data_IF_709396785419
#
_entry.id   IF_709396785419
#
_cell.length_a   1.000
_cell.length_b   1.000
_cell.length_c   1.000
_cell.angle_alpha   90.00
_cell.angle_beta   90.00
_cell.angle_gamma   90.00
#
_symmetry.space_group_name_H-M   'P 1'
#
loop_
_entity.id
_entity.type
_entity.pdbx_description
1 polymer ?
#
# COMPACT_ATOMS: atom_id res chain seq x y z
N UNK A 1 34.43 15.18 31.96
CA UNK A 1 34.55 13.74 31.82
C UNK A 1 34.74 13.07 30.39
N UNK A 2 33.62 13.35 29.37
CA UNK A 2 34.02 12.62 27.61
C UNK A 2 35.29 13.74 27.33
N UNK A 3 34.88 15.24 27.61
CA UNK A 3 36.21 15.96 26.38
C UNK A 3 37.49 15.54 27.00
N UNK A 4 37.85 15.68 28.76
CA UNK A 4 38.77 14.86 29.10
C UNK A 4 39.72 13.40 28.50
N UNK A 5 39.01 12.81 28.55
CA UNK A 5 38.89 11.34 27.83
C UNK A 5 39.25 11.93 26.36
N UNK A 6 38.74 12.44 25.20
CA UNK A 6 39.20 12.65 23.87
C UNK A 6 40.06 13.74 23.91
N UNK A 7 40.19 14.48 24.67
CA UNK A 7 41.80 15.77 24.88
C UNK A 7 42.77 14.66 24.87
N UNK A 8 42.82 13.29 26.31
CA UNK A 8 44.04 12.58 26.27
C UNK A 8 44.13 11.61 25.05
N UNK A 9 43.20 11.04 24.32
CA UNK A 9 43.53 10.07 23.00
C UNK A 9 43.76 11.17 21.82
N UNK A 10 43.52 12.28 21.86
CA UNK A 10 43.51 12.95 20.65
C UNK A 10 42.42 12.89 19.70
N UNK A 11 40.92 12.77 20.81
CA UNK A 11 39.81 12.52 19.52
C UNK A 11 39.60 13.70 19.39
N UNK A 12 38.71 14.20 18.05
CA UNK A 12 38.05 15.39 17.78
C UNK A 12 36.58 15.14 19.12
N UNK A 13 36.40 16.48 19.34
CA UNK A 13 35.00 16.37 20.42
C UNK A 13 34.28 17.45 19.94
N UNK A 14 32.96 17.06 19.62
CA UNK A 14 31.88 18.09 19.27
C UNK A 14 30.95 17.61 20.32
N UNK A 15 30.54 18.96 21.18
CA UNK A 15 29.31 18.88 21.98
C UNK A 15 28.16 19.52 21.34
N UNK A 16 26.69 19.21 21.33
CA UNK A 16 25.55 19.76 20.95
C UNK A 16 24.70 19.78 22.02
N UNK A 17 24.41 20.82 22.00
CA UNK A 17 23.01 20.64 23.06
C UNK A 17 21.47 21.12 22.42
N UNK A 18 20.39 20.23 24.15
CA UNK A 18 19.67 20.37 22.61
C UNK A 18 18.39 20.40 24.14
N UNK A 19 17.19 21.35 23.89
CA UNK A 19 16.13 21.86 24.31
C UNK A 19 14.71 20.92 24.63
N UNK A 20 15.15 19.67 25.19
CA UNK A 20 14.11 18.70 25.54
C UNK A 20 12.85 19.10 25.90
N UNK A 21 12.55 20.50 27.12
CA UNK A 21 11.81 20.99 27.33
C UNK A 21 10.63 22.01 26.52
N UNK A 22 11.48 22.46 25.45
CA UNK A 22 11.22 23.15 24.33
C UNK A 22 10.38 22.80 23.57
N UNK A 23 11.08 22.00 22.96
CA UNK A 23 10.65 20.69 21.74
C UNK A 23 9.64 20.23 22.19
N UNK A 24 9.18 19.55 23.38
CA UNK A 24 8.01 18.78 23.84
C UNK A 24 6.52 19.67 24.15
N UNK A 25 6.94 21.11 24.27
CA UNK A 25 6.10 21.86 23.89
C UNK A 25 5.42 22.09 22.47
N UNK A 26 5.84 22.00 21.69
CA UNK A 26 5.91 21.35 20.04
C UNK A 26 5.03 20.18 19.59
N UNK A 27 5.62 19.44 20.59
CA UNK A 27 5.55 18.08 20.13
C UNK A 27 4.79 17.15 20.68
N UNK A 28 3.87 16.50 20.27
CA UNK A 28 2.82 15.33 20.95
C UNK A 28 3.86 14.00 21.58
N UNK A 29 4.15 13.84 22.43
CA UNK A 29 5.01 12.69 23.10
C UNK A 29 5.62 12.63 24.45
N UNK A 30 6.03 11.30 24.68
CA UNK A 30 6.73 11.24 26.05
C UNK A 30 8.03 11.97 26.17
N UNK A 31 8.93 12.30 27.58
CA UNK A 31 10.08 13.15 27.19
C UNK A 31 10.98 12.23 27.00
N UNK A 32 11.14 10.84 27.25
CA UNK A 32 12.21 9.80 26.68
C UNK A 32 12.06 10.31 24.98
N UNK A 33 10.60 10.15 24.65
CA UNK A 33 10.61 9.43 22.75
C UNK A 33 11.32 10.92 22.44
N UNK A 34 10.79 12.10 22.66
CA UNK A 34 11.36 13.38 22.27
C UNK A 34 12.55 13.40 22.43
N UNK A 35 13.83 13.28 23.56
CA UNK A 35 14.90 13.56 23.52
C UNK A 35 15.77 12.73 22.92
N UNK A 36 14.86 11.36 22.69
CA UNK A 36 15.72 10.57 21.76
C UNK A 36 15.48 10.85 20.21
N UNK A 37 14.66 11.63 19.77
CA UNK A 37 14.50 12.23 18.49
C UNK A 37 15.42 13.17 18.18
N UNK A 38 15.74 14.08 19.65
CA UNK A 38 16.92 15.16 19.41
C UNK A 38 18.08 14.96 19.05
N UNK A 39 18.10 13.36 20.18
CA UNK A 39 19.51 13.18 20.25
C UNK A 39 20.15 12.58 18.44
N UNK A 40 19.25 11.92 18.41
CA UNK A 40 19.48 11.40 17.31
C UNK A 40 20.00 12.28 15.45
N UNK A 41 18.78 13.66 15.86
CA UNK A 41 18.76 14.94 15.51
C UNK A 41 20.59 15.33 15.36
N UNK A 42 20.39 15.47 17.01
CA UNK A 42 22.09 16.04 17.37
C UNK A 42 23.45 15.50 16.58
N UNK A 43 23.27 14.31 16.77
CA UNK A 43 24.26 13.03 16.25
C UNK A 43 24.35 12.84 14.49
N UNK A 44 23.12 13.57 14.08
CA UNK A 44 23.88 13.36 12.75
C UNK A 44 24.29 14.99 12.27
N UNK A 45 24.19 15.78 12.58
CA UNK A 45 24.28 17.20 12.67
C UNK A 45 25.72 17.40 13.41
N UNK A 46 26.45 16.69 13.71
CA UNK A 46 27.55 16.32 14.52
C UNK A 46 28.28 15.28 13.70
N UNK A 47 27.99 14.28 13.48
CA UNK A 47 28.37 13.36 12.42
C UNK A 47 28.99 14.74 10.66
N UNK A 48 27.53 15.20 10.07
CA UNK A 48 27.85 16.59 9.07
C UNK A 48 29.27 16.74 9.20
N UNK A 49 29.16 17.76 10.69
CA UNK A 49 30.24 18.53 10.58
C UNK A 49 31.58 18.07 10.93
N UNK A 50 31.72 17.02 12.01
CA UNK A 50 32.83 16.33 11.82
C UNK A 50 33.20 15.19 10.33
N UNK A 51 32.60 15.32 9.37
CA UNK A 51 32.27 14.33 7.94
C UNK A 51 32.51 13.35 8.11
N UNK A 52 31.85 12.41 8.76
CA UNK A 52 31.93 11.33 9.51
C UNK A 52 31.06 10.27 8.62
N UNK A 53 31.10 9.42 8.14
CA UNK A 53 30.39 8.55 7.13
C UNK A 53 29.29 7.58 8.15
N UNK A 54 29.97 7.15 9.16
CA UNK A 54 28.85 6.34 10.68
C UNK A 54 28.70 6.91 11.40
N UNK A 55 27.89 6.69 12.34
CA UNK A 55 27.26 6.86 13.54
C UNK A 55 27.42 5.71 14.37
N UNK A 56 28.88 5.45 15.56
CA UNK A 56 28.73 4.05 16.69
C UNK A 56 27.93 4.51 17.66
N UNK A 57 26.54 3.83 17.96
CA UNK A 57 26.55 3.81 18.78
C UNK A 57 26.73 2.78 20.35
N UNK A 58 26.92 2.79 21.26
CA UNK A 58 27.26 1.87 22.25
C UNK A 58 26.29 1.02 22.96
N UNK A 59 25.01 0.28 22.16
CA UNK A 59 24.44 -0.78 22.00
C UNK A 59 25.36 -1.70 22.43
N UNK A 60 25.01 -2.38 23.80
CA UNK A 60 25.66 -3.52 23.92
C UNK A 60 24.64 -4.97 24.25
N UNK A 61 24.66 -6.15 24.14
CA UNK A 61 24.33 -7.21 24.70
C UNK A 61 23.03 -7.63 25.17
N UNK A 62 23.34 -7.01 26.33
CA UNK A 62 22.51 -6.78 27.57
C UNK A 62 21.51 -5.60 26.85
N UNK A 63 21.50 -4.48 26.76
CA UNK A 63 20.25 -3.63 25.61
C UNK A 63 19.61 -4.19 24.68
N UNK A 64 20.32 -5.39 24.28
CA UNK A 64 19.52 -6.35 22.85
C UNK A 64 18.46 -7.02 23.79
N UNK A 65 18.70 -7.41 25.44
CA UNK A 65 17.63 -8.73 25.85
C UNK A 65 16.51 -7.90 26.34
N UNK A 66 16.98 -6.88 26.67
CA UNK A 66 16.18 -5.63 27.63
C UNK A 66 15.13 -5.39 26.41
N UNK A 67 15.56 -5.04 25.25
CA UNK A 67 14.72 -5.12 24.06
C UNK A 67 14.06 -5.74 23.81
N UNK A 68 14.53 -6.79 23.52
CA UNK A 68 13.57 -7.82 23.32
C UNK A 68 12.42 -8.37 23.95
N UNK A 69 12.63 -8.12 25.46
CA UNK A 69 12.01 -8.13 26.55
C UNK A 69 10.55 -7.28 26.58
N UNK A 70 11.15 -5.84 26.11
CA UNK A 70 10.23 -4.51 26.26
C UNK A 70 9.38 -4.96 24.68
N UNK A 71 9.42 -5.38 23.78
CA UNK A 71 8.52 -6.04 22.43
C UNK A 71 7.78 -6.91 23.18
N UNK A 72 8.32 -7.94 23.67
CA UNK A 72 7.68 -9.04 23.98
C UNK A 72 6.12 -8.78 25.08
N UNK A 73 6.44 -8.03 25.65
CA UNK A 73 5.80 -7.46 27.21
C UNK A 73 4.95 -6.30 26.36
N UNK A 74 4.91 -5.75 24.89
CA UNK A 74 4.13 -5.08 24.27
C UNK A 74 3.47 -5.66 23.13
N UNK A 75 4.06 -6.91 22.64
CA UNK A 75 2.94 -7.81 21.81
C UNK A 75 3.42 -7.29 20.50
N UNK A 76 4.38 -7.22 20.14
CA UNK A 76 5.31 -7.30 19.00
C UNK A 76 5.77 -8.32 18.13
N UNK A 77 5.44 -8.50 16.89
CA UNK A 77 5.87 -9.46 16.01
C UNK A 77 6.87 -9.92 16.07
N UNK A 78 7.41 -10.72 14.95
CA UNK A 78 8.88 -11.03 14.74
C UNK A 78 9.66 -10.11 14.62
N UNK A 79 9.59 -8.44 13.76
CA UNK A 79 10.12 -7.56 13.72
C UNK A 79 10.84 -7.16 14.75
N UNK A 80 9.75 -7.04 15.99
CA UNK A 80 10.16 -6.81 17.21
C UNK A 80 11.10 -7.37 17.97
N UNK A 81 10.92 -9.00 17.88
CA UNK A 81 11.68 -9.88 18.28
C UNK A 81 13.02 -9.79 17.95
N UNK A 82 13.26 -9.25 16.42
CA UNK A 82 14.74 -9.10 15.77
C UNK A 82 15.54 -8.18 16.64
N UNK A 83 14.82 -7.63 17.58
CA UNK A 83 15.45 -6.24 18.31
C UNK A 83 16.41 -5.04 18.09
N UNK A 84 17.52 -5.03 18.54
CA UNK A 84 18.16 -3.82 17.58
C UNK A 84 19.34 -4.52 16.59
N UNK A 85 19.37 -3.94 15.69
CA UNK A 85 19.52 -4.06 14.33
C UNK A 85 21.60 -3.59 14.56
N UNK A 86 22.23 -4.12 14.08
CA UNK A 86 23.98 -4.27 13.83
C UNK A 86 23.77 -2.92 13.50
N UNK A 87 23.69 -2.70 12.14
CA UNK A 87 23.42 -1.47 11.05
C UNK A 87 21.70 -0.96 10.82
N UNK A 88 22.10 0.12 10.97
CA UNK A 88 20.68 1.32 10.73
C UNK A 88 20.85 2.17 9.82
N UNK A 89 21.24 2.36 8.50
CA UNK A 89 21.52 3.19 7.86
C UNK A 89 22.80 3.56 7.75
N UNK A 90 23.04 4.80 8.48
CA UNK A 90 24.59 5.79 9.03
C UNK A 90 24.89 5.07 10.74
N UNK A 91 23.79 4.49 11.18
CA UNK A 91 24.11 3.64 12.74
C UNK A 91 24.81 2.59 13.03
N UNK A 92 26.05 2.21 13.38
CA UNK A 92 26.20 0.93 13.64
C UNK A 92 26.02 0.97 15.27
N UNK A 93 26.31 -0.43 15.60
CA UNK A 93 26.83 -0.78 17.10
C UNK A 93 27.45 -1.81 17.28
N UNK A 94 28.99 -1.53 17.43
CA UNK A 94 30.25 -2.76 17.43
C UNK A 94 29.83 -3.52 18.29
N UNK A 95 29.50 -3.11 19.66
CA UNK A 95 29.54 -4.00 20.68
C UNK A 95 28.09 -4.72 21.03
N UNK A 96 27.28 -5.13 20.14
CA UNK A 96 25.83 -5.28 19.99
C UNK A 96 26.25 -7.58 20.67
N UNK A 97 27.30 -7.64 19.92
CA UNK A 97 27.71 -9.01 20.72
C UNK A 97 28.43 -9.18 21.77
N UNK A 98 28.34 -8.14 22.60
CA UNK A 98 29.67 -7.85 24.11
C UNK A 98 28.86 -7.58 25.12
N UNK A 99 29.02 -8.13 25.85
CA UNK A 99 28.30 -8.49 27.45
C UNK A 99 28.88 -7.08 28.21
N UNK A 100 27.58 -6.53 28.73
CA UNK A 100 28.12 -5.69 29.63
C UNK A 100 29.34 -5.72 31.20
N UNK A 101 29.15 -6.92 31.70
CA UNK A 101 30.09 -7.86 32.21
C UNK A 101 31.96 -7.41 31.41
N UNK A 102 32.07 -8.13 30.08
CA UNK A 102 33.09 -7.94 29.23
C UNK A 102 33.48 -6.67 29.21
N UNK A 103 32.39 -5.73 29.05
CA UNK A 103 32.91 -4.32 28.89
C UNK A 103 33.62 -3.48 30.10
N UNK A 104 33.03 -4.22 31.05
CA UNK A 104 33.30 -3.85 32.82
C UNK A 104 34.82 -4.00 33.45
N UNK A 105 34.84 -5.37 32.98
CA UNK A 105 36.26 -6.23 33.24
C UNK A 105 36.67 -5.55 32.04
N UNK A 106 37.33 -5.13 30.77
CA UNK A 106 38.04 -4.41 30.42
C UNK A 106 38.35 -3.54 30.96
N UNK A 107 37.43 -2.42 31.16
CA UNK A 107 37.68 -1.10 31.34
C UNK A 107 38.45 -0.84 32.81
N UNK A 108 37.95 -1.92 33.35
CA UNK A 108 38.74 -2.31 35.12
C UNK A 108 40.42 -2.96 34.55
N UNK A 109 40.37 -3.47 33.49
CA UNK A 109 41.80 -4.13 33.47
C UNK A 109 42.84 -2.43 32.49
N UNK A 110 42.21 -1.95 32.21
CA UNK A 110 42.72 -0.23 32.14
C UNK A 110 42.50 0.53 32.82
N UNK A 111 42.40 0.51 34.11
CA UNK A 111 42.15 1.61 34.96
C UNK A 111 41.39 2.38 35.11
N UNK A 112 40.33 2.41 34.25
CA UNK A 112 39.64 3.07 33.69
C UNK A 112 37.88 3.28 34.12
N UNK A 113 37.56 4.60 35.34
CA UNK A 113 36.41 4.02 35.86
C UNK A 113 35.64 5.24 34.87
N UNK A 114 34.12 4.31 34.79
CA UNK A 114 33.28 5.05 33.97
C UNK A 114 32.27 5.89 34.79
N UNK A 115 31.88 7.15 34.27
CA UNK A 115 30.61 7.72 34.87
C UNK A 115 29.45 7.27 34.66
N UNK A 116 29.05 6.79 36.60
CA UNK A 116 27.70 6.53 36.43
C UNK A 116 26.52 7.61 36.49
N UNK A 117 25.45 6.79 35.43
CA UNK A 117 24.19 8.33 35.16
C UNK A 117 23.32 7.75 36.52
N UNK A 118 22.95 8.27 37.60
CA UNK A 118 22.33 8.28 38.76
C UNK A 118 20.42 7.90 37.90
N UNK A 119 20.43 8.71 37.06
CA UNK A 119 19.01 8.55 36.05
C UNK A 119 18.47 6.82 35.99
N UNK A 120 19.95 5.88 35.55
CA UNK A 120 19.77 4.68 35.67
C UNK A 120 18.99 4.13 36.67
N UNK A 121 19.20 4.31 38.06
CA UNK A 121 18.58 3.61 39.06
C UNK A 121 17.39 4.26 39.14
N UNK A 122 16.56 4.43 38.83
CA UNK A 122 15.18 4.79 39.23
C UNK A 122 14.63 4.10 38.15
N UNK A 123 13.10 3.25 38.75
CA UNK A 123 12.55 2.49 38.19
C UNK A 123 11.41 3.41 37.02
N UNK A 124 11.24 4.60 36.82
CA UNK A 124 10.09 5.39 36.46
C UNK A 124 9.78 4.56 34.99
N UNK A 125 10.91 4.20 34.19
CA UNK A 125 10.87 4.38 32.49
C UNK A 125 10.39 2.61 32.97
N UNK A 126 9.73 2.22 31.36
CA UNK A 126 9.00 0.52 31.61
C UNK A 126 10.50 -0.09 31.12
N UNK A 127 11.33 0.21 30.37
CA UNK A 127 12.73 0.24 30.20
C UNK A 127 13.97 -0.10 31.67
N UNK A 128 13.99 0.41 32.70
CA UNK A 128 14.51 0.81 33.86
C UNK A 128 13.78 -0.25 34.47
N UNK A 129 12.41 -0.93 34.61
CA UNK A 129 12.10 -1.76 35.44
C UNK A 129 12.33 -3.58 35.19
N UNK A 130 12.44 -3.03 33.58
CA UNK A 130 12.61 -4.70 32.95
C UNK A 130 13.94 -4.77 33.37
N UNK A 131 15.14 -3.58 33.37
CA UNK A 131 16.68 -3.93 33.96
C UNK A 131 16.51 -4.09 35.65
N UNK A 132 16.02 -3.70 36.32
CA UNK A 132 16.20 -3.65 37.78
C UNK A 132 15.22 -4.61 38.56
N UNK A 133 13.97 -5.03 37.78
CA UNK A 133 13.06 -6.03 38.45
C UNK A 133 13.22 -7.73 37.83
N UNK A 134 13.05 -7.55 36.55
CA UNK A 134 12.81 -8.34 35.31
C UNK A 134 13.80 -9.29 35.16
N UNK A 135 14.94 -8.70 34.80
CA UNK A 135 15.83 -9.22 34.20
C UNK A 135 16.33 -10.11 35.38
N UNK A 136 17.22 -9.90 36.28
CA UNK A 136 17.29 -10.50 37.88
C UNK A 136 16.78 -11.75 37.91
N UNK A 137 15.62 -11.52 38.64
CA UNK A 137 14.55 -12.65 38.30
C UNK A 137 15.05 -13.48 37.17
N UNK A 138 14.70 -13.07 35.44
CA UNK A 138 14.69 -14.06 34.96
C UNK A 138 16.56 -14.52 34.68
N UNK A 139 16.84 -14.03 35.08
CA UNK A 139 18.55 -14.90 35.08
C UNK A 139 18.68 -15.49 36.40
N UNK A 140 18.14 -15.76 37.49
CA UNK A 140 17.60 -16.80 38.73
C UNK A 140 17.46 -18.02 37.58
N UNK A 141 16.25 -18.11 37.04
CA UNK A 141 16.20 -19.25 35.97
C UNK A 141 17.35 -19.74 34.92
N UNK A 142 17.59 -18.62 33.94
CA UNK A 142 18.61 -19.12 33.53
C UNK A 142 19.95 -18.35 33.26
N UNK A 143 20.76 -18.40 33.97
CA UNK A 143 22.28 -17.43 34.12
C UNK A 143 22.64 -16.76 32.56
N UNK A 144 22.65 -17.80 31.91
CA UNK A 144 22.73 -17.42 30.19
C UNK A 144 21.83 -16.34 29.56
N UNK A 145 20.67 -16.24 29.79
CA UNK A 145 19.43 -15.73 29.49
C UNK A 145 19.61 -14.11 28.41
N UNK A 146 21.00 -13.56 28.76
CA UNK A 146 21.29 -12.69 27.88
C UNK A 146 21.94 -12.98 26.66
N UNK A 147 23.18 -13.90 26.49
CA UNK A 147 23.31 -14.41 25.13
C UNK A 147 22.57 -15.39 24.74
N UNK A 148 21.39 -15.98 25.13
CA UNK A 148 20.01 -16.47 24.65
C UNK A 148 19.24 -16.00 24.24
N UNK A 149 18.49 -14.62 24.62
CA UNK A 149 17.92 -13.81 24.29
C UNK A 149 18.81 -12.93 23.21
N UNK A 150 20.08 -12.73 23.05
CA UNK A 150 20.34 -12.03 21.83
C UNK A 150 21.10 -13.31 20.35
N UNK A 151 20.93 -14.27 20.63
CA UNK A 151 21.08 -15.42 19.39
C UNK A 151 19.72 -15.31 19.12
N UNK A 152 18.75 -15.34 20.03
CA UNK A 152 17.43 -15.21 19.56
C UNK A 152 16.92 -14.45 18.40
N UNK A 153 17.25 -13.34 18.90
CA UNK A 153 17.23 -11.75 18.22
C UNK A 153 18.27 -12.24 16.46
N UNK A 154 18.99 -12.90 16.74
CA UNK A 154 19.53 -12.84 15.44
C UNK A 154 18.79 -14.02 14.37
N UNK A 155 18.49 -14.94 14.65
CA UNK A 155 17.69 -16.47 14.14
C UNK A 155 16.30 -15.18 13.90
N UNK A 156 15.64 -14.44 14.74
CA UNK A 156 14.51 -13.99 14.15
C UNK A 156 14.72 -12.73 13.16
N UNK A 157 15.97 -11.95 13.26
CA UNK A 157 16.59 -11.06 11.83
C UNK A 157 16.55 -11.40 10.74
N UNK A 158 17.34 -12.95 10.40
CA UNK A 158 17.38 -14.01 9.21
C UNK A 158 15.88 -14.18 8.81
N UNK A 159 14.93 -14.46 9.85
CA UNK A 159 13.69 -14.63 9.27
C UNK A 159 13.04 -13.32 8.87
N UNK A 160 13.19 -12.47 9.22
CA UNK A 160 12.67 -11.00 8.93
C UNK A 160 13.09 -10.57 7.71
N UNK A 161 14.00 -10.73 7.56
CA UNK A 161 14.92 -10.68 5.96
C UNK A 161 14.12 -11.58 5.19
N UNK A 162 13.98 -12.45 5.42
CA UNK A 162 13.41 -13.20 4.52
C UNK A 162 11.66 -12.76 4.29
N UNK A 163 11.17 -12.91 5.46
CA UNK A 163 9.73 -12.46 5.32
C UNK A 163 9.55 -10.74 4.63
N UNK A 164 10.37 -9.95 4.69
CA UNK A 164 10.89 -8.44 4.39
C UNK A 164 10.57 -8.88 2.53
N UNK A 165 12.13 -9.47 2.14
CA UNK A 165 11.97 -10.06 0.40
C UNK A 165 10.76 -10.57 -0.20
N UNK A 166 10.00 -11.58 0.28
CA UNK A 166 8.75 -12.13 -0.31
C UNK A 166 7.27 -11.41 -0.20
N UNK A 167 7.72 -9.71 0.98
CA UNK A 167 6.53 -9.15 1.14
C UNK A 167 7.05 -7.99 -0.03
N UNK A 168 8.43 -7.91 -0.31
CA UNK A 168 8.63 -7.28 -1.70
C UNK A 168 8.03 -7.82 -2.81
N UNK A 169 8.25 -8.85 -3.43
CA UNK A 169 8.06 -10.01 -4.23
C UNK A 169 6.70 -9.83 -4.56
N UNK A 170 5.69 -9.69 -3.50
CA UNK A 170 4.13 -9.64 -3.47
C UNK A 170 3.69 -8.19 -3.63
N UNK A 171 4.68 -7.48 -3.05
CA UNK A 171 4.12 -5.85 -3.25
C UNK A 171 4.14 -5.08 -4.65
N UNK A 172 4.78 -5.98 -5.90
CA UNK A 172 4.96 -5.65 -7.20
C UNK A 172 3.62 -5.65 -8.17
N UNK A 173 2.77 -6.19 -7.12
CA UNK A 173 1.00 -6.26 -7.65
C UNK A 173 0.46 -5.15 -7.36
N UNK A 174 1.11 -4.33 -6.42
CA UNK A 174 0.10 -3.19 -5.87
C UNK A 174 0.14 -2.56 -7.09
N UNK A 175 -1.22 -2.03 -7.66
CA UNK A 175 -1.37 -0.44 -8.22
C UNK A 175 -1.66 0.83 -7.88
N UNK A 176 -0.57 1.70 -7.95
CA UNK A 176 -1.39 3.03 -8.11
C UNK A 176 -2.07 3.54 -8.48
N UNK A 177 -3.44 3.98 -8.23
CA UNK A 177 -3.82 5.02 -9.28
C UNK A 177 -4.59 6.37 -8.59
N UNK A 178 -4.18 7.25 -8.88
CA UNK A 178 -4.78 8.61 -7.62
C UNK A 178 -4.82 8.00 -6.90
N UNK A 179 -5.31 8.56 -4.96
CA UNK A 179 -5.69 7.98 -4.29
C UNK A 179 -5.72 6.51 -3.92
N UNK A 180 -5.82 5.74 -4.68
CA UNK A 180 -6.20 4.15 -4.68
C UNK A 180 -4.81 3.76 -4.75
N UNK A 181 -4.68 2.45 -4.11
CA UNK A 181 -3.95 1.24 -3.85
C UNK A 181 -4.85 0.30 -4.08
N UNK A 182 -4.54 -0.71 -5.12
CA UNK A 182 -5.35 -1.84 -6.06
C UNK A 182 -4.66 -3.03 -5.63
N UNK A 183 -4.62 -4.12 -5.07
CA UNK A 183 -4.36 -5.29 -5.07
C UNK A 183 -5.40 -6.43 -5.36
N UNK A 184 -4.72 -7.71 -6.53
CA UNK A 184 -5.93 -8.62 -6.85
C UNK A 184 -6.04 -9.37 -6.29
N UNK A 185 -7.49 -10.03 -6.20
CA UNK A 185 -7.97 -11.06 -5.12
C UNK A 185 -7.46 -12.26 -5.86
N UNK A 186 -7.30 -12.55 -6.54
CA UNK A 186 -6.74 -13.66 -7.34
C UNK A 186 -5.57 -14.00 -6.91
N UNK A 187 -4.28 -12.98 -6.94
CA UNK A 187 -3.25 -13.07 -6.09
C UNK A 187 -3.44 -13.39 -4.33
N UNK A 188 -4.14 -12.75 -3.66
CA UNK A 188 -4.61 -13.09 -2.40
C UNK A 188 -4.53 -13.91 -1.55
N UNK A 189 -5.22 -15.41 -2.64
CA UNK A 189 -5.61 -16.10 -2.41
C UNK A 189 -4.85 -17.10 -2.38
N UNK A 190 -3.20 -17.27 -3.04
CA UNK A 190 -2.18 -17.91 -2.77
C UNK A 190 -1.64 -17.92 -1.69
N UNK A 191 -1.75 -16.16 -1.10
CA UNK A 191 -0.62 -16.21 0.14
C UNK A 191 -1.13 -16.77 1.22
N UNK A 192 0.02 -17.19 1.74
CA UNK A 192 0.00 -17.59 3.43
C UNK A 192 -0.91 -16.33 4.42
N UNK A 193 -1.04 -16.91 5.61
CA UNK A 193 -1.63 -16.15 6.38
C UNK A 193 -0.70 -14.74 6.83
N UNK A 194 0.98 -15.07 7.13
CA UNK A 194 1.50 -14.34 7.19
C UNK A 194 2.03 -12.94 6.51
N UNK A 195 1.86 -13.58 5.47
CA UNK A 195 2.24 -12.91 3.88
C UNK A 195 0.66 -11.56 3.69
N UNK A 196 -0.63 -12.40 4.08
CA UNK A 196 -1.36 -11.42 4.29
C UNK A 196 -1.64 -10.93 5.24
N UNK A 197 -1.01 -10.72 6.22
CA UNK A 197 -0.87 -9.69 7.41
C UNK A 197 -0.04 -8.88 7.28
N UNK A 198 0.87 -9.11 6.20
CA UNK A 198 2.32 -8.04 6.23
C UNK A 198 1.66 -7.33 4.88
N UNK A 199 0.76 -7.49 4.04
CA UNK A 199 0.56 -6.69 2.43
C UNK A 199 -0.83 -5.65 3.30
N UNK A 200 -1.28 -5.86 4.33
CA UNK A 200 -2.37 -5.20 4.50
C UNK A 200 -1.42 -3.90 5.52
N UNK A 201 -0.76 -4.66 6.25
CA UNK A 201 0.33 -3.50 7.07
C UNK A 201 1.03 -2.74 6.51
N UNK A 202 1.40 -3.25 5.03
CA UNK A 202 1.87 -2.08 3.91
C UNK A 202 0.93 -1.10 3.40
N UNK A 203 0.28 -1.62 2.87
CA UNK A 203 -1.12 -0.75 2.29
C UNK A 203 -1.50 0.11 3.32
N UNK A 204 -2.08 -0.06 4.37
CA UNK A 204 -2.67 0.50 5.62
C UNK A 204 -1.29 1.69 5.76
N UNK A 205 -0.06 0.90 6.09
CA UNK A 205 1.33 2.52 5.78
C UNK A 205 1.52 3.29 5.32
N UNK A 206 1.30 2.64 3.91
CA UNK A 206 1.30 3.34 2.87
C UNK A 206 0.31 4.42 2.33
N UNK A 207 -1.13 4.31 3.12
CA UNK A 207 -2.14 5.09 3.09
C UNK A 207 -2.32 5.77 3.82
N UNK A 208 -2.15 5.80 5.35
CA UNK A 208 -1.86 6.19 6.26
C UNK A 208 -1.12 6.76 6.85
N UNK A 209 0.22 6.30 6.86
CA UNK A 209 1.48 6.94 7.20
C UNK A 209 1.82 6.31 8.59
N UNK A 210 0.74 5.78 8.89
CA UNK A 210 0.96 5.18 10.30
C UNK A 210 0.35 3.43 10.44
N UNK A 211 1.64 3.21 11.54
CA UNK A 211 1.45 1.47 11.72
C UNK A 211 -0.36 1.04 12.26
N UNK A 212 -0.85 0.57 11.25
CA UNK A 212 -2.04 -0.93 12.03
C UNK A 212 -1.67 -1.36 13.30
N UNK A 213 -2.53 -1.70 14.08
CA UNK A 213 -3.03 -2.62 15.28
C UNK A 213 -3.14 -4.21 14.82
N UNK A 214 -2.85 -4.94 15.91
CA UNK A 214 -3.26 -6.28 15.87
C UNK A 214 -4.57 -6.24 15.27
N UNK A 215 -5.51 -5.73 15.75
CA UNK A 215 -6.86 -6.27 15.97
C UNK A 215 -7.18 -5.28 13.79
N UNK A 216 -6.84 -4.19 13.94
CA UNK A 216 -7.33 -3.68 12.71
C UNK A 216 -6.82 -4.37 11.33
N UNK A 217 -5.78 -5.29 11.48
CA UNK A 217 -4.89 -5.77 10.61
C UNK A 217 -5.86 -7.01 10.49
N UNK A 218 -6.33 -7.96 11.20
CA UNK A 218 -7.14 -8.95 11.49
C UNK A 218 -8.27 -8.81 11.04
N UNK A 219 -9.02 -7.47 11.45
CA UNK A 219 -10.55 -7.10 10.79
C UNK A 219 -10.12 -7.25 9.13
N UNK A 220 -8.66 -6.59 8.32
CA UNK A 220 -8.80 -6.00 7.34
C UNK A 220 -8.89 -8.08 7.06
N UNK A 221 -7.91 -8.23 6.87
CA UNK A 221 -7.91 -9.85 6.45
C UNK A 221 -9.18 -10.45 6.40
N UNK A 222 -9.60 -10.52 7.63
CA UNK A 222 -11.35 -11.31 8.03
C UNK A 222 -12.18 -11.20 6.76
N UNK A 223 -12.31 -9.48 6.54
CA UNK A 223 -12.91 -9.02 5.47
C UNK A 223 -12.25 -9.68 4.14
N UNK A 224 -11.00 -9.65 4.24
CA UNK A 224 -10.51 -10.14 2.56
C UNK A 224 -10.62 -11.52 2.50
N UNK A 225 -10.57 -12.27 3.41
CA UNK A 225 -11.19 -13.85 3.20
C UNK A 225 -12.34 -13.89 2.63
N UNK A 226 -13.51 -13.34 3.50
CA UNK A 226 -15.45 -13.78 3.58
C UNK A 226 -15.65 -12.55 3.24
N UNK A 227 -15.25 -11.58 3.10
CA UNK A 227 -16.07 -10.13 2.51
C UNK A 227 -17.02 -10.33 0.82
N UNK A 228 -17.82 -9.57 0.79
CA UNK A 228 -18.62 -9.72 -0.42
C UNK A 228 -18.68 -8.23 -0.75
N UNK A 229 -18.61 -8.29 -2.35
CA UNK A 229 -18.12 -7.08 -2.91
C UNK A 229 -19.03 -5.61 -2.42
N UNK A 230 -18.44 -4.63 -2.01
CA UNK A 230 -18.62 -3.72 -1.76
C UNK A 230 -18.54 -3.33 -0.28
N UNK A 231 -18.37 -4.41 0.51
CA UNK A 231 -17.90 -4.47 1.75
C UNK A 231 -16.47 -3.85 2.28
N UNK A 232 -16.67 -3.28 3.48
CA UNK A 232 -15.59 -2.10 3.60
C UNK A 232 -15.18 -2.11 4.92
N UNK A 233 -13.92 -1.83 5.23
CA UNK A 233 -13.31 -1.79 6.80
C UNK A 233 -12.43 -0.86 7.02
N UNK A 234 -11.59 -0.05 7.94
CA UNK A 234 -10.84 1.05 8.60
C UNK A 234 -9.97 -0.03 9.53
N UNK A 235 -9.02 0.91 9.50
CA UNK A 235 -7.57 0.76 10.64
C UNK A 235 -6.68 2.03 10.31
N UNK A 236 -6.35 2.52 11.18
CA UNK A 236 -5.43 3.49 11.71
C UNK A 236 -5.23 4.56 10.43
N UNK A 237 -6.36 5.19 9.83
CA UNK A 237 -6.57 6.15 8.90
C UNK A 237 -6.70 5.28 7.00
N UNK A 238 -6.43 3.72 7.60
CA UNK A 238 -7.03 3.52 5.69
C UNK A 238 -7.94 3.03 5.84
N UNK A 239 -8.60 2.60 4.87
CA UNK A 239 -9.47 1.65 4.52
C UNK A 239 -9.59 0.86 3.40
N UNK A 240 -10.41 -0.43 3.55
CA UNK A 240 -9.97 -1.36 2.51
C UNK A 240 -11.37 -0.93 2.43
N UNK A 241 -11.94 -2.23 1.05
CA UNK A 241 -12.70 -1.84 0.19
C UNK A 241 -12.61 -2.96 -0.79
N UNK A 242 -13.40 -4.14 -0.84
CA UNK A 242 -14.01 -5.00 -2.01
C UNK A 242 -14.67 -4.28 -3.09
N UNK A 243 -13.54 -4.26 -4.39
CA UNK A 243 -14.60 -3.99 -5.54
C UNK A 243 -14.04 -4.85 -6.51
N UNK A 244 -15.28 -5.74 -6.78
CA UNK A 244 -14.73 -6.89 -7.95
C UNK A 244 -13.63 -7.78 -7.51
N UNK A 245 -12.83 -7.87 -8.50
CA UNK A 245 -11.57 -8.79 -8.65
C UNK A 245 -10.29 -7.99 -7.85
N UNK A 246 -10.57 -6.96 -6.91
CA UNK A 246 -9.72 -6.07 -6.25
C UNK A 246 -9.66 -5.98 -4.85
N UNK A 247 -9.01 -5.82 -3.99
CA UNK A 247 -8.54 -4.70 -2.55
C UNK A 247 -8.42 -3.69 -3.07
N UNK A 248 -9.64 -2.73 -2.71
CA UNK A 248 -8.91 -1.62 -2.98
C UNK A 248 -8.34 -0.85 -1.65
N UNK A 249 -7.63 -0.13 -1.12
CA UNK A 249 -7.13 0.94 -0.31
C UNK A 249 -7.03 2.35 -0.61
N UNK A 250 -7.32 2.81 0.49
CA UNK A 250 -7.71 4.14 0.03
C UNK A 250 -7.70 5.19 0.94
N UNK A 251 -6.97 6.74 1.74
CA UNK A 251 -7.28 7.08 3.04
C UNK A 251 -8.73 7.25 3.42
N UNK A 252 -8.91 7.34 4.82
CA UNK A 252 -9.73 7.92 5.60
C UNK A 252 -10.17 7.46 6.74
N UNK A 253 -10.86 8.01 7.42
CA UNK A 253 -11.34 8.19 8.87
C UNK A 253 -12.09 6.87 9.43
N UNK A 254 -13.21 6.96 8.96
CA UNK A 254 -14.24 6.08 8.81
C UNK A 254 -14.99 5.28 8.43
N UNK A 255 -15.84 4.53 8.64
CA UNK A 255 -16.46 2.91 7.69
C UNK A 255 -17.01 3.63 6.49
N UNK A 256 -17.55 5.34 6.50
CA UNK A 256 -18.69 5.72 6.02
C UNK A 256 -17.60 6.20 4.30
N UNK A 257 -16.53 6.34 4.74
CA UNK A 257 -15.79 6.71 3.50
C UNK A 257 -15.69 6.08 2.14
N UNK A 258 -15.66 6.63 1.24
CA UNK A 258 -16.28 5.52 -0.31
C UNK A 258 -14.51 5.69 -1.35
N UNK A 259 -14.40 4.95 -2.00
CA UNK A 259 -13.83 4.82 -2.83
C UNK A 259 -13.51 5.96 -3.86
N UNK A 260 -12.94 6.71 -4.70
CA UNK A 260 -12.92 7.85 -5.70
C UNK A 260 -13.11 6.83 -7.41
N UNK A 261 -14.46 7.46 -7.65
CA UNK A 261 -15.03 6.25 -8.52
C UNK A 261 -14.06 6.99 -9.82
N UNK A 262 -13.23 8.18 -9.82
CA UNK A 262 -12.70 8.30 -11.13
C UNK A 262 -11.39 8.09 -11.03
N UNK A 263 -11.02 7.68 -9.86
CA UNK A 263 -9.29 6.83 -9.90
C UNK A 263 -9.78 5.30 -10.38
N UNK A 264 -10.94 4.96 -9.45
CA UNK A 264 -10.94 3.03 -9.80
C UNK A 264 -11.57 2.97 -11.85
N UNK A 265 -12.28 4.03 -11.92
CA UNK A 265 -12.50 4.03 -13.46
C UNK A 265 -11.65 4.28 -14.35
N UNK A 266 -10.72 4.95 -13.95
CA UNK A 266 -9.51 5.23 -14.89
C UNK A 266 -8.72 4.01 -14.87
N UNK A 267 -8.57 3.21 -13.52
CA UNK A 267 -7.49 2.05 -13.84
C UNK A 267 -8.63 1.00 -14.52
N UNK A 268 -9.57 1.19 -14.39
CA UNK A 268 -9.96 -0.32 -14.85
C UNK A 268 -9.98 -0.22 -16.48
N UNK A 269 -10.33 1.16 -17.03
CA UNK A 269 -9.91 1.57 -18.41
C UNK A 269 -8.49 1.29 -18.87
N UNK A 270 -7.25 1.70 -18.16
CA UNK A 270 -6.48 1.31 -18.17
C UNK A 270 -5.69 0.05 -18.76
N UNK A 271 -6.14 -0.92 -17.77
CA UNK A 271 -6.11 -2.50 -17.51
C UNK A 271 -6.94 -3.06 -18.74
N UNK A 272 -8.06 -2.38 -19.26
CA UNK A 272 -8.83 -3.21 -20.44
C UNK A 272 -8.13 -2.76 -21.82
N UNK A 273 -7.12 -1.56 -22.42
CA UNK A 273 -6.61 -1.62 -23.47
C UNK A 273 -5.44 -2.07 -23.54
N UNK A 274 -4.78 -2.49 -22.49
CA UNK A 274 -3.26 -2.92 -22.04
C UNK A 274 -3.45 -4.51 -22.59
N UNK A 275 -4.85 -5.20 -22.72
CA UNK A 275 -5.27 -6.23 -23.31
C UNK A 275 -5.68 -6.47 -24.89
N UNK A 276 -5.31 -5.84 -25.22
CA UNK A 276 -5.10 -5.45 -26.69
C UNK A 276 -4.48 -7.62 -27.63
N UNK A 277 -5.63 -7.88 -27.96
CA UNK A 277 -4.97 -9.04 -29.03
C UNK A 277 -3.96 -8.55 -30.05
N UNK A 278 -2.76 -9.22 -30.30
CA UNK A 278 -1.48 -8.53 -31.13
C UNK A 278 -1.99 -8.76 -32.31
N UNK A 279 -2.26 -7.78 -32.99
CA UNK A 279 -2.21 -7.36 -34.66
C UNK A 279 -3.01 -7.17 -35.80
N UNK A 280 -3.10 -6.02 -35.96
CA UNK A 280 -3.32 -5.22 -37.35
C UNK A 280 -3.45 -3.92 -37.20
N UNK A 281 -2.69 -3.12 -37.87
CA UNK A 281 -2.83 -1.90 -38.18
C UNK A 281 -4.11 -1.70 -39.22
N UNK A 282 -5.18 -0.95 -38.97
CA UNK A 282 -6.10 -0.16 -39.35
C UNK A 282 -5.72 0.79 -40.34
N UNK A 283 -6.17 0.85 -41.59
CA UNK A 283 -6.19 2.32 -42.42
C UNK A 283 -7.21 3.13 -41.72
N UNK A 284 -6.80 4.47 -42.33
CA UNK A 284 -7.54 5.81 -41.66
C UNK A 284 -8.01 5.74 -43.11
N UNK A 285 -9.45 6.12 -43.28
CA UNK A 285 -10.65 6.27 -44.25
C UNK A 285 -10.65 7.72 -44.11
N UNK A 286 -10.35 8.40 -44.95
CA UNK A 286 -10.23 9.59 -45.44
C UNK A 286 -12.22 9.79 -45.89
N UNK A 287 -12.67 11.03 -45.21
CA UNK A 287 -14.49 11.41 -46.24
C UNK A 287 -15.87 10.67 -45.29
N UNK A 288 -15.99 10.45 -44.11
CA UNK A 288 -17.61 10.51 -44.13
C UNK A 288 -17.68 11.58 -42.49
N UNK A 289 -18.90 11.63 -42.25
CA UNK A 289 -19.37 12.79 -41.05
C UNK A 289 -19.22 11.73 -40.27
N UNK A 290 -18.45 12.55 -39.13
CA UNK A 290 -18.23 11.90 -37.39
C UNK A 290 -19.03 12.28 -36.91
N UNK A 291 -19.87 11.68 -36.40
CA UNK A 291 -20.42 12.24 -34.83
C UNK A 291 -20.18 12.01 -33.52
N UNK A 292 -19.81 13.01 -32.38
CA UNK A 292 -19.24 12.63 -31.36
C UNK A 292 -20.22 13.19 -30.06
N UNK A 293 -20.86 11.74 -29.21
CA UNK A 293 -21.81 11.63 -28.68
C UNK A 293 -21.09 11.80 -27.02
N UNK A 294 -21.14 12.89 -25.81
CA UNK A 294 -20.32 12.40 -24.57
C UNK A 294 -21.34 12.11 -23.73
N UNK A 295 -20.95 11.74 -22.56
CA UNK A 295 -21.89 10.71 -21.33
C UNK A 295 -20.63 11.06 -20.21
N UNK A 296 -20.73 11.81 -19.56
CA UNK A 296 -19.90 11.74 -18.07
C UNK A 296 -18.04 11.70 -18.32
N UNK A 297 -17.50 10.62 -18.27
CA UNK A 297 -16.02 10.64 -18.98
C UNK A 297 -16.42 10.58 -20.11
N UNK A 298 -17.01 10.06 -21.08
CA UNK A 298 -17.24 9.09 -21.88
C UNK A 298 -16.78 10.09 -23.27
N UNK A 299 -16.38 9.59 -24.23
CA UNK A 299 -16.72 10.34 -25.70
C UNK A 299 -16.70 8.83 -26.35
N UNK A 300 -18.17 8.77 -26.94
CA UNK A 300 -18.31 8.05 -28.20
C UNK A 300 -17.97 8.80 -29.54
N UNK A 301 -17.52 8.02 -30.62
CA UNK A 301 -16.97 8.53 -31.87
C UNK A 301 -18.18 7.48 -32.63
N UNK A 302 -19.04 8.06 -33.95
CA UNK A 302 -19.86 7.36 -34.64
C UNK A 302 -19.31 7.57 -36.26
N UNK A 303 -19.27 6.47 -36.34
CA UNK A 303 -18.51 6.69 -37.72
C UNK A 303 -18.96 5.70 -39.30
N UNK A 304 -20.15 6.19 -39.95
CA UNK A 304 -20.43 5.31 -40.75
C UNK A 304 -19.68 4.84 -42.03
N UNK A 305 -19.51 3.52 -42.46
CA UNK A 305 -18.86 3.05 -43.27
C UNK A 305 -19.38 2.47 -44.64
N UNK A 306 -18.96 2.02 -45.55
CA UNK A 306 -19.78 1.54 -46.56
C UNK A 306 -19.24 0.17 -46.26
N UNK A 307 -18.42 -0.75 -45.60
CA UNK A 307 -18.07 -2.00 -45.72
C UNK A 307 -17.74 -2.24 -44.60
N UNK A 308 -17.56 -3.57 -44.06
CA UNK A 308 -17.63 -4.19 -42.82
C UNK A 308 -16.01 -3.69 -42.51
N UNK A 309 -16.01 -3.77 -41.28
CA UNK A 309 -14.51 -3.74 -40.18
C UNK A 309 -14.22 -4.77 -39.30
N UNK A 310 -13.23 -5.28 -38.97
CA UNK A 310 -13.07 -5.88 -37.48
C UNK A 310 -12.79 -4.80 -36.51
N UNK A 311 -13.48 -4.70 -35.73
CA UNK A 311 -14.20 -4.16 -34.55
C UNK A 311 -13.02 -4.27 -33.60
N UNK A 312 -11.93 -3.22 -33.01
CA UNK A 312 -11.56 -3.57 -32.01
C UNK A 312 -11.88 -3.77 -30.48
N UNK A 313 -11.49 -3.97 -29.26
CA UNK A 313 -12.16 -3.75 -27.70
C UNK A 313 -12.93 -3.11 -27.63
N UNK A 314 -12.50 -1.70 -27.89
CA UNK A 314 -13.34 -0.23 -27.62
C UNK A 314 -13.79 -0.23 -28.54
N UNK A 315 -14.61 -0.79 -29.48
CA UNK A 315 -15.30 -0.54 -30.87
C UNK A 315 -16.84 -1.72 -30.80
N UNK A 316 -17.56 -1.36 -31.47
CA UNK A 316 -18.39 -1.78 -31.57
C UNK A 316 -19.26 -1.67 -33.46
N UNK A 317 -19.12 -2.88 -34.49
CA UNK A 317 -20.11 -2.46 -35.68
C UNK A 317 -21.49 -3.13 -35.90
N UNK A 318 -22.45 -1.95 -35.97
CA UNK A 318 -23.61 -2.15 -36.11
C UNK A 318 -24.29 -2.11 -37.37
N UNK A 319 -25.46 -2.36 -38.00
CA UNK A 319 -26.14 -2.43 -38.85
C UNK A 319 -26.81 -1.03 -38.87
N UNK A 320 -26.83 -0.19 -39.63
CA UNK A 320 -27.05 1.46 -39.49
C UNK A 320 -28.58 1.34 -39.79
N UNK A 321 -29.47 0.35 -40.58
CA UNK A 321 -30.71 0.39 -41.13
C UNK A 321 -31.44 -0.19 -39.58
N UNK A 322 -30.85 -0.94 -38.69
CA UNK A 322 -31.78 -1.18 -37.28
C UNK A 322 -31.68 -0.56 -36.31
N UNK A 323 -31.11 0.63 -36.18
CA UNK A 323 -30.41 1.46 -35.30
C UNK A 323 -31.43 2.45 -35.09
N UNK A 324 -32.36 2.85 -34.34
CA UNK A 324 -32.85 4.35 -34.13
C UNK A 324 -31.66 5.62 -33.88
N UNK A 325 -32.36 6.75 -33.57
CA UNK A 325 -31.35 7.66 -32.89
C UNK A 325 -30.40 7.42 -31.60
N UNK A 326 -29.03 6.94 -31.69
CA UNK A 326 -28.09 6.86 -30.51
C UNK A 326 -28.02 7.86 -29.85
N UNK A 327 -27.99 7.04 -28.78
CA UNK A 327 -27.85 8.20 -27.36
C UNK A 327 -26.98 7.34 -26.60
N UNK A 328 -25.77 7.93 -26.01
CA UNK A 328 -24.37 7.30 -25.13
C UNK A 328 -25.25 7.98 -23.96
N UNK A 329 -25.22 7.15 -23.18
CA UNK A 329 -25.63 6.96 -21.49
C UNK A 329 -24.78 6.13 -20.69
N UNK A 330 -25.14 6.66 -19.50
CA UNK A 330 -24.71 5.47 -18.11
C UNK A 330 -25.51 4.63 -18.02
N UNK A 331 -25.65 3.44 -17.78
CA UNK A 331 -26.28 2.02 -17.46
C UNK A 331 -27.17 2.25 -16.38
N UNK A 332 -28.14 2.07 -16.21
CA UNK A 332 -29.31 1.96 -15.11
C UNK A 332 -29.36 0.69 -14.56
N UNK A 333 -30.17 0.64 -13.26
CA UNK A 333 -29.93 -0.71 -12.40
C UNK A 333 -31.24 -1.49 -13.41
N UNK A 334 -32.26 -0.62 -14.07
CA UNK A 334 -32.97 -1.33 -14.58
C UNK A 334 -33.11 -1.40 -16.05
N UNK A 335 -32.13 -1.06 -16.43
CA UNK A 335 -31.50 -1.96 -18.18
C UNK A 335 -31.45 -2.94 -18.51
N UNK A 336 -32.23 -3.61 -19.87
CA UNK A 336 -31.97 -4.60 -20.30
C UNK A 336 -31.36 -4.62 -21.68
N UNK A 337 -30.98 -5.40 -22.18
CA UNK A 337 -30.22 -6.17 -23.82
C UNK A 337 -30.67 -7.65 -23.75
N UNK A 338 -30.74 -7.34 -25.11
CA UNK A 338 -30.93 -8.95 -26.07
C UNK A 338 -29.71 -9.29 -26.30
N UNK A 339 -28.47 -10.14 -25.67
CA UNK A 339 -27.57 -10.03 -25.69
C UNK A 339 -27.12 -10.73 -27.25
N UNK A 340 -26.18 -10.70 -28.01
CA UNK A 340 -25.79 -11.62 -29.44
C UNK A 340 -25.18 -13.13 -28.68
N UNK A 341 -25.61 -14.01 -29.37
CA UNK A 341 -25.26 -15.44 -29.35
C UNK A 341 -26.40 -15.38 -28.20
N UNK A 342 -27.16 -14.98 -27.23
CA UNK A 342 -28.09 -15.63 -26.06
C UNK A 342 -29.57 -15.86 -26.91
N UNK A 343 -30.38 -16.14 -26.25
CA UNK A 343 -32.06 -16.08 -26.16
C UNK A 343 -32.62 -15.48 -24.44
N UNK A 344 -32.88 -14.26 -25.16
CA UNK A 344 -33.84 -13.50 -23.86
C UNK A 344 -33.57 -12.27 -23.80
N UNK A 345 -33.83 -11.60 -22.52
CA UNK A 345 -33.52 -10.30 -22.33
C UNK A 345 -32.75 -10.44 -21.00
N UNK A 346 -31.25 -9.85 -20.66
CA UNK A 346 -30.37 -9.76 -19.86
C UNK A 346 -30.08 -8.29 -18.93
N UNK A 347 -30.57 -8.39 -17.52
CA UNK A 347 -29.84 -6.93 -16.98
C UNK A 347 -28.32 -5.99 -17.10
N UNK A 348 -27.91 -5.21 -17.65
CA UNK A 348 -26.45 -4.78 -18.19
C UNK A 348 -25.88 -5.13 -16.95
N UNK A 349 -26.74 -4.32 -15.55
CA UNK A 349 -25.97 -4.80 -14.19
C UNK A 349 -25.23 -6.14 -13.68
N UNK A 350 -25.95 -7.10 -14.38
CA UNK A 350 -25.63 -8.45 -14.52
C UNK A 350 -24.92 -9.06 -15.46
N UNK A 351 -24.81 -8.25 -16.36
CA UNK A 351 -23.56 -8.55 -17.83
C UNK A 351 -22.17 -7.69 -16.84
N UNK A 352 -22.26 -6.60 -16.31
CA UNK A 352 -21.16 -6.00 -16.06
C UNK A 352 -20.70 -6.80 -14.73
N UNK A 353 -21.33 -7.15 -13.74
CA UNK A 353 -20.99 -8.67 -12.47
C UNK A 353 -20.11 -9.32 -13.33
N UNK A 354 -20.58 -10.04 -14.08
CA UNK A 354 -20.19 -10.98 -14.53
C UNK A 354 -18.51 -10.83 -15.25
N UNK A 355 -18.89 -9.41 -15.92
CA UNK A 355 -17.30 -9.45 -16.51
C UNK A 355 -16.66 -8.36 -15.33
N UNK A 356 -16.89 -8.55 -13.87
CA UNK A 356 -16.35 -8.61 -12.68
C UNK A 356 -16.15 -6.73 -12.51
N UNK A 357 -17.05 -5.82 -13.45
CA UNK A 357 -16.97 -4.68 -12.46
C UNK A 357 -17.34 -4.43 -11.37
N UNK A 358 -17.19 -3.52 -10.56
CA UNK A 358 -17.15 -3.28 -9.25
C UNK A 358 -18.61 -2.86 -9.23
N UNK A 359 -19.46 -2.83 -8.37
CA UNK A 359 -20.64 -2.40 -7.76
C UNK A 359 -20.58 -0.56 -8.25
N UNK A 360 -20.05 -0.15 -7.81
CA UNK A 360 -19.50 1.69 -7.93
C UNK A 360 -19.66 2.22 -9.07
N UNK A 361 -18.76 1.05 -9.90
CA UNK A 361 -18.75 1.71 -11.47
C UNK A 361 -19.52 0.83 -12.70
N UNK A 362 -20.50 0.09 -12.17
CA UNK A 362 -21.83 -0.51 -12.84
C UNK A 362 -22.73 0.84 -13.71
N UNK A 363 -23.09 2.03 -12.39
CA UNK A 363 -23.51 3.35 -12.86
C UNK A 363 -23.06 4.17 -13.25
N UNK A 364 -21.73 4.38 -13.86
CA UNK A 364 -21.24 4.97 -14.57
C UNK A 364 -20.34 4.17 -16.03
N UNK A 365 -20.60 3.12 -16.18
CA UNK A 365 -20.39 2.05 -17.50
C UNK A 365 -21.25 2.63 -18.44
N UNK A 366 -20.84 2.70 -19.36
CA UNK A 366 -21.48 3.44 -21.10
C UNK A 366 -22.28 2.48 -21.42
N UNK A 367 -23.48 2.74 -21.99
CA UNK A 367 -24.33 1.87 -23.06
C UNK A 367 -24.18 3.21 -24.39
N UNK A 368 -24.89 2.31 -25.39
CA UNK A 368 -25.10 2.98 -26.36
C UNK A 368 -26.48 2.48 -26.49
N UNK A 369 -27.50 3.44 -27.32
CA UNK A 369 -29.20 3.20 -26.66
C UNK A 369 -29.99 4.24 -27.72
N UNK A 370 -31.34 3.82 -27.95
CA UNK A 370 -31.88 4.48 -28.44
C UNK A 370 -33.28 4.66 -27.23
N UNK A 371 -34.27 5.27 -27.26
CA UNK A 371 -35.39 4.95 -26.03
C UNK A 371 -35.88 3.76 -25.85
N UNK A 372 -35.95 2.76 -26.40
CA UNK A 372 -36.21 1.26 -26.43
C UNK A 372 -35.35 0.08 -26.13
N UNK A 373 -33.84 0.21 -26.57
CA UNK A 373 -33.31 -0.75 -26.89
C UNK A 373 -31.74 -0.13 -26.45
N UNK A 374 -30.95 -1.22 -26.18
CA UNK A 374 -29.61 -0.84 -25.66
C UNK A 374 -28.91 -1.96 -26.46
N UNK A 375 -28.43 -1.34 -27.81
CA UNK A 375 -27.76 -1.86 -28.68
C UNK A 375 -26.23 -2.44 -28.37
N UNK A 376 -24.92 -1.44 -27.27
CA UNK A 376 -23.99 -1.72 -26.69
C UNK A 376 -23.62 -1.81 -25.29
N UNK A 377 -23.59 -2.86 -24.71
CA UNK A 377 -22.78 -2.83 -23.18
C UNK A 377 -21.21 -2.40 -23.70
N UNK A 378 -20.86 -1.17 -23.74
CA UNK A 378 -19.29 -1.26 -24.00
C UNK A 378 -18.33 -2.01 -23.55
N UNK A 379 -17.87 -2.57 -24.56
CA UNK A 379 -16.14 -3.43 -24.33
C UNK A 379 -16.79 -4.74 -24.31
N UNK A 380 -17.35 -4.77 -23.82
CA UNK A 380 -18.46 -6.36 -23.67
C UNK A 380 -19.24 -7.22 -24.60
N UNK A 381 -20.48 -6.43 -24.46
CA UNK A 381 -21.40 -7.25 -25.35
C UNK A 381 -22.33 -6.24 -26.07
N UNK A 382 -22.46 -6.64 -27.34
CA UNK A 382 -23.43 -6.02 -28.61
C UNK A 382 -24.88 -6.99 -28.36
N UNK A 383 -25.87 -6.11 -28.53
CA UNK A 383 -27.10 -6.72 -29.00
C UNK A 383 -27.27 -7.02 -30.46
N UNK A 384 -28.62 -8.37 -30.12
CA UNK A 384 -28.70 -9.16 -31.52
C UNK A 384 -29.90 -8.04 -32.13
N UNK A 385 -30.14 -6.83 -31.70
CA UNK A 385 -31.05 -6.54 -32.41
C UNK A 385 -30.61 -5.33 -33.71
N UNK A 386 -29.46 -5.32 -33.79
CA UNK A 386 -28.81 -4.48 -34.79
C UNK A 386 -27.04 -5.05 -35.30
N UNK A 387 -27.71 -6.50 -35.27
CA UNK A 387 -26.10 -7.56 -35.64
C UNK A 387 -25.91 -7.28 -37.33
N UNK A 388 -24.78 -7.13 -37.20
CA UNK A 388 -24.50 -7.15 -39.03
C UNK A 388 -24.64 -8.48 -39.67
N UNK A 389 -25.23 -8.39 -40.57
CA UNK A 389 -25.04 -9.87 -41.20
C UNK A 389 -24.92 -9.70 -42.90
N UNK A 390 -25.20 -10.48 -43.89
CA UNK A 390 -24.52 -10.99 -44.95
C UNK A 390 -25.72 -9.60 -46.05
N UNK A 391 -27.08 -9.25 -44.96
CA UNK A 391 -27.40 -8.34 -46.29
C UNK A 391 -27.29 -6.60 -45.79
N UNK A 392 -26.46 -6.63 -44.58
CA UNK A 392 -26.31 -5.11 -44.31
C UNK A 392 -25.81 -4.62 -44.96
N UNK A 393 -26.38 -3.40 -45.58
CA UNK A 393 -25.18 -2.58 -46.69
C UNK A 393 -25.20 -1.33 -46.24
N UNK A 394 -24.95 -1.20 -45.08
CA UNK A 394 -24.95 0.23 -44.04
C UNK A 394 -24.42 0.10 -43.20
N UNK A 395 -23.02 0.09 -42.48
CA UNK A 395 -22.02 0.08 -41.21
C UNK A 395 -22.20 1.47 -40.07
N UNK A 396 -22.44 0.94 -38.61
CA UNK A 396 -21.85 2.10 -38.45
C UNK A 396 -21.06 1.40 -37.40
N UNK A 397 -19.75 2.39 -36.81
CA UNK A 397 -18.74 1.53 -36.28
C UNK A 397 -18.92 2.77 -35.25
N UNK A 398 -18.88 2.37 -33.86
CA UNK A 398 -19.05 2.98 -32.70
C UNK A 398 -17.47 2.46 -32.17
N UNK A 399 -16.68 3.88 -31.98
CA UNK A 399 -15.98 3.87 -31.38
C UNK A 399 -15.93 4.81 -29.94
N UNK A 400 -15.08 3.67 -28.67
CA UNK A 400 -15.43 4.47 -26.93
C UNK A 400 -14.16 5.20 -26.48
N UNK A 401 -14.07 6.04 -26.32
CA UNK A 401 -12.72 6.40 -25.29
C UNK A 401 -13.11 7.29 -24.18
N UNK A 402 -12.27 7.48 -23.24
CA UNK A 402 -12.24 8.34 -21.66
C UNK A 402 -12.09 9.48 -22.16
N UNK A 403 -12.82 10.87 -21.98
CA UNK A 403 -12.14 12.15 -21.83
C UNK A 403 -10.51 12.26 -21.45
N UNK A 404 -9.74 12.55 -22.00
CA UNK A 404 -8.69 13.24 -22.02
C UNK A 404 -9.16 14.70 -20.52
N UNK A 405 -8.51 14.38 -19.35
CA UNK A 405 -8.46 15.43 -18.47
C UNK A 405 -7.57 16.87 -19.15
N UNK A 406 -8.82 17.09 -19.33
CA UNK A 406 -7.60 18.64 -19.63
C UNK A 406 -7.08 19.08 -17.94
N UNK A 407 -5.81 19.10 -18.44
CA UNK A 407 -4.86 19.51 -17.61
C UNK A 407 -4.99 21.03 -17.10
N UNK A 408 -5.85 22.00 -15.98
CA UNK A 408 -6.26 22.94 -15.98
C UNK A 408 -4.99 23.19 -15.51
N UNK A 409 -4.01 24.87 -16.65
CA UNK A 409 -2.57 25.06 -16.01
C UNK A 409 -2.92 25.73 -14.41
N UNK A 410 -2.28 25.03 -13.43
CA UNK A 410 -2.23 26.33 -12.51
C UNK A 410 -1.90 27.54 -12.40
N UNK A 411 -2.67 28.38 -12.53
CA UNK A 411 -2.68 29.85 -12.56
C UNK A 411 -2.10 30.04 -11.14
#
# INVERSE_FOLDING_TARGET
YVREVCRLFHIPFIRKDVDVPAARRENRGSVETVARILRFKALKEAAEEGKCTQIALAHHENDQAETILFHLLRGSGTKGMAGIQPRRNIFIRPFLAVTRKEIADFLSSFHVTPCHDETNDIPDATRNKIRLELMPRLLSFNPNLVTTLSREAQIFRDEEDFMEKEEEREAVHFKREGTLLIFPRARWNGLHPAMKRRIIRRAVMEMAQRSPDAEGVERMKLLAEQGKEGQKTSSSGAVLEIAGPFFCFFPGSSRNDSINEGDLLSFFYKNMEKEKPAGRETGIIKDNHVEKLTAGPWVLTVEKLPHPVEAGRNQYLLDACGAGALTLRMAEKEDYMEPLGMTGKKKVFSILQEKGIPAPLRRLWPVVADENHIYWTAFFRGSRLCRVTEETKSFLLLTLTLRDKEIEPKT
#
